data_IF_887784547829
#
_entry.id   IF_887784547829
#
_cell.length_a   1.000
_cell.length_b   1.000
_cell.length_c   1.000
_cell.angle_alpha   90.00
_cell.angle_beta   90.00
_cell.angle_gamma   90.00
#
_symmetry.space_group_name_H-M   'P 1'
#
loop_
_entity.id
_entity.type
_entity.pdbx_description
1 polymer ?
#
# COMPACT_ATOMS: atom_id res chain seq x y z
N UNK A 1 -3.95 0.24 14.32
CA UNK A 1 -3.01 -0.19 12.99
C UNK A 1 -4.10 -0.86 11.96
N UNK A 2 -3.86 -0.04 10.75
CA UNK A 2 -5.17 -0.46 9.60
C UNK A 2 -3.78 -1.21 8.80
N UNK A 3 -4.70 -2.45 7.87
CA UNK A 3 -3.69 -3.16 7.19
C UNK A 3 -5.05 -2.52 5.63
N UNK A 4 -4.33 -2.27 4.79
CA UNK A 4 -5.32 -2.16 3.47
C UNK A 4 -4.99 -3.23 2.42
N UNK A 5 -5.72 -3.97 1.46
CA UNK A 5 -5.11 -4.51 0.92
C UNK A 5 -5.07 -4.15 -0.72
N UNK A 6 -4.35 -4.41 -1.23
CA UNK A 6 -4.61 -4.17 -3.27
C UNK A 6 -4.22 -5.87 -3.61
N UNK A 7 -5.11 -5.89 -4.39
CA UNK A 7 -5.10 -6.98 -5.10
C UNK A 7 -5.62 -7.02 -7.03
N UNK A 8 -4.15 -7.35 -7.55
CA UNK A 8 -4.32 -7.11 -9.19
C UNK A 8 -5.23 -8.40 -9.96
N UNK A 9 -5.34 -7.90 -10.80
CA UNK A 9 -6.29 -8.85 -11.74
C UNK A 9 -5.60 -10.52 -11.78
N UNK A 10 -4.63 -10.65 -11.57
CA UNK A 10 -3.91 -11.64 -11.53
C UNK A 10 -3.91 -12.74 -9.87
N UNK A 11 -4.63 -11.54 -8.91
CA UNK A 11 -4.75 -12.45 -8.11
C UNK A 11 -3.49 -11.62 -6.84
N UNK A 12 -2.70 -11.24 -7.14
CA UNK A 12 -1.40 -11.20 -6.54
C UNK A 12 -2.11 -10.01 -5.52
N UNK A 13 -0.93 -9.72 -4.59
CA UNK A 13 -1.27 -9.10 -3.36
C UNK A 13 -0.05 -7.88 -3.04
N UNK A 14 -0.54 -6.77 -2.36
CA UNK A 14 0.41 -5.88 -1.95
C UNK A 14 -0.55 -5.75 -0.54
N UNK A 15 -0.07 -5.80 0.77
CA UNK A 15 -0.36 -5.21 2.04
C UNK A 15 0.20 -3.99 2.62
N UNK A 16 -0.26 -3.30 2.86
CA UNK A 16 0.20 -1.72 3.53
C UNK A 16 -0.67 -1.90 4.75
N UNK A 17 0.87 -1.70 5.90
CA UNK A 17 0.55 -1.39 7.21
C UNK A 17 0.52 -0.16 7.28
N UNK A 18 -0.40 0.19 7.82
CA UNK A 18 -0.34 2.22 8.52
C UNK A 18 -0.87 2.37 9.98
N UNK A 19 -0.10 3.18 10.35
CA UNK A 19 -0.39 3.62 11.69
C UNK A 19 -1.71 4.28 11.75
N UNK A 20 -2.35 4.58 13.31
CA UNK A 20 -3.67 5.27 13.32
C UNK A 20 -3.71 6.22 13.29
N UNK A 21 -2.62 7.11 12.96
CA UNK A 21 -1.80 8.75 12.74
C UNK A 21 -2.51 8.98 10.98
N UNK A 22 -2.49 8.23 10.28
CA UNK A 22 -2.61 7.94 8.66
C UNK A 22 -4.28 8.49 8.31
N UNK A 23 -4.64 9.66 7.91
CA UNK A 23 -6.35 9.39 7.55
C UNK A 23 -6.79 8.27 6.50
N UNK A 24 -7.84 8.19 6.46
CA UNK A 24 -7.65 7.48 5.17
C UNK A 24 -7.98 8.19 4.00
N UNK A 25 -8.09 9.41 3.83
CA UNK A 25 -7.83 10.39 2.58
C UNK A 25 -6.23 10.05 1.57
N UNK A 26 -5.22 10.29 3.02
CA UNK A 26 -4.06 10.30 2.78
C UNK A 26 -3.38 8.88 2.18
N UNK A 27 -4.21 7.83 2.94
CA UNK A 27 -3.90 6.40 2.10
C UNK A 27 -4.38 6.28 0.70
N UNK A 28 -5.72 7.27 0.33
CA UNK A 28 -6.03 7.03 -0.45
C UNK A 28 -5.34 7.77 -2.08
N UNK A 29 -4.72 8.64 -1.73
CA UNK A 29 -4.29 9.72 -2.31
C UNK A 29 -2.86 9.25 -2.74
N UNK A 30 -2.03 8.55 -1.40
CA UNK A 30 -0.74 7.22 -1.60
C UNK A 30 -1.10 6.64 -2.57
N UNK A 31 -1.98 5.38 -2.74
CA UNK A 31 -2.38 4.34 -3.67
C UNK A 31 -2.91 4.83 -4.78
N UNK A 32 -3.04 6.21 -5.23
CA UNK A 32 -3.88 7.01 -6.89
C UNK A 32 -2.17 7.63 -7.02
N UNK A 33 -2.19 8.31 -6.28
CA UNK A 33 -1.04 9.59 -6.50
C UNK A 33 0.52 9.05 -5.96
N UNK A 34 0.63 8.42 -5.44
CA UNK A 34 2.38 8.08 -5.42
C UNK A 34 2.25 8.96 -3.94
N UNK A 35 4.14 8.72 -3.65
CA UNK A 35 4.36 8.83 -2.38
C UNK A 35 4.58 10.72 -1.41
N UNK A 36 3.74 11.74 -2.21
CA UNK A 36 4.36 12.90 -2.23
C UNK A 36 3.27 13.32 -1.23
N UNK A 37 2.29 12.21 -0.22
CA UNK A 37 1.60 12.22 1.12
C UNK A 37 2.75 11.94 1.27
N UNK A 38 2.22 12.87 3.17
CA UNK A 38 2.86 12.57 4.17
C UNK A 38 2.81 11.46 4.76
N UNK A 39 1.38 10.66 4.17
CA UNK A 39 1.47 9.00 5.11
C UNK A 39 2.69 8.53 4.58
N UNK A 40 3.15 7.79 5.59
CA UNK A 40 4.02 6.31 5.13
C UNK A 40 3.58 5.29 5.98
N UNK A 41 3.60 4.29 4.96
CA UNK A 41 3.08 2.70 5.68
C UNK A 41 4.16 2.69 6.42
N UNK A 42 3.87 1.69 7.72
CA UNK A 42 5.05 1.17 8.97
C UNK A 42 5.32 0.08 8.50
N UNK A 43 5.01 -1.18 7.67
CA UNK A 43 5.10 -2.13 6.89
C UNK A 43 4.50 -1.68 5.86
N UNK A 44 5.24 -2.59 4.32
CA UNK A 44 4.62 -3.17 3.55
C UNK A 44 5.44 -4.83 3.38
N UNK A 45 3.95 -5.15 2.89
CA UNK A 45 4.26 -7.10 2.84
C UNK A 45 3.92 -7.15 1.48
N UNK A 46 5.09 -8.30 0.68
CA UNK A 46 5.03 -7.95 -0.39
C UNK A 46 4.84 -9.85 -0.98
N UNK A 47 4.24 -10.57 -1.14
CA UNK A 47 4.33 -11.79 -1.27
C UNK A 47 5.17 -12.45 -2.36
N UNK A 48 6.07 -11.93 -3.12
CA UNK A 48 6.97 -12.08 -3.81
C UNK A 48 6.57 -12.71 -5.37
N UNK A 49 5.25 -12.55 -5.56
CA UNK A 49 4.80 -12.14 -7.02
C UNK A 49 5.75 -11.28 -8.20
N UNK A 50 5.18 -11.67 -9.02
CA UNK A 50 6.38 -10.76 -10.08
C UNK A 50 5.94 -9.20 -9.78
N UNK A 51 4.59 -9.08 -10.41
CA UNK A 51 3.71 -7.88 -10.17
C UNK A 51 4.32 -7.06 -8.62
N UNK A 52 5.20 -7.87 -7.93
CA UNK A 52 5.82 -7.10 -6.37
C UNK A 52 6.81 -6.57 -6.57
N UNK A 53 7.34 -7.24 -7.77
CA UNK A 53 8.97 -6.77 -8.01
C UNK A 53 8.95 -5.35 -8.70
N UNK A 54 8.09 -4.63 -9.75
CA UNK A 54 7.52 -3.41 -10.64
C UNK A 54 7.46 -2.79 -9.82
N UNK A 55 6.76 -2.66 -8.78
CA UNK A 55 6.66 -1.76 -7.77
C UNK A 55 7.53 -0.73 -6.60
N UNK A 56 9.07 -1.12 -6.93
CA UNK A 56 9.54 -0.74 -6.43
C UNK A 56 10.62 0.67 -6.86
#
# INVERSE_FOLDING_TARGET
MYLYRAIDSLGDTVEFFFSKSCDLPAVQTLLTEGPAVPCRPERIAIDGSQTNHEAI
#
